data_IF_722275104353
#
_entry.id   IF_722275104353
#
_cell.length_a   1.000
_cell.length_b   1.000
_cell.length_c   1.000
_cell.angle_alpha   90.00
_cell.angle_beta   90.00
_cell.angle_gamma   90.00
#
_symmetry.space_group_name_H-M   'P 1'
#
loop_
_entity.id
_entity.type
_entity.pdbx_description
1 polymer ?
#
# COMPACT_ATOMS: atom_id res chain seq x y z
N UNK A 1 -15.08 30.18 1.85
CA UNK A 1 -14.35 28.58 2.08
C UNK A 1 -14.69 28.62 3.99
N UNK A 2 -15.35 27.99 3.73
CA UNK A 2 -15.06 27.42 5.57
C UNK A 2 -14.40 26.29 5.89
N UNK A 3 -13.93 26.38 7.23
CA UNK A 3 -12.76 25.69 8.08
C UNK A 3 -12.71 24.48 7.49
N UNK A 4 -13.98 23.45 7.29
CA UNK A 4 -13.79 22.26 6.71
C UNK A 4 -13.70 22.54 5.09
N UNK A 5 -13.77 22.90 4.64
CA UNK A 5 -13.14 22.99 2.89
C UNK A 5 -11.60 23.32 3.17
N UNK A 6 -11.18 24.40 4.32
CA UNK A 6 -9.81 24.91 4.07
C UNK A 6 -8.98 23.52 4.52
N UNK A 7 -9.67 23.15 5.71
CA UNK A 7 -9.00 21.62 6.17
C UNK A 7 -8.48 20.35 5.31
N UNK A 8 -9.79 20.49 4.29
CA UNK A 8 -9.56 19.26 3.46
C UNK A 8 -8.66 19.52 1.83
N UNK A 9 -8.91 20.77 1.95
CA UNK A 9 -7.30 21.05 0.79
C UNK A 9 -6.23 21.17 1.29
N UNK A 10 -5.82 21.06 2.68
CA UNK A 10 -4.59 21.17 3.37
C UNK A 10 -4.43 19.65 3.56
N UNK A 11 -4.83 18.39 3.28
CA UNK A 11 -4.35 17.23 4.14
C UNK A 11 -4.16 16.60 2.56
N UNK A 12 -3.47 15.51 2.95
CA UNK A 12 -3.14 14.77 1.82
C UNK A 12 -4.23 13.94 1.07
N UNK A 13 -4.18 13.36 0.33
CA UNK A 13 -5.26 12.45 -0.56
C UNK A 13 -5.29 11.54 0.51
N UNK A 14 -6.38 11.03 1.05
CA UNK A 14 -6.78 9.59 1.50
C UNK A 14 -7.39 9.10 1.18
N UNK A 15 -7.35 7.83 0.10
CA UNK A 15 -8.37 6.89 -0.22
C UNK A 15 -9.03 5.88 0.61
N UNK A 16 -10.56 5.58 1.33
CA UNK A 16 -11.33 4.65 1.52
C UNK A 16 -10.69 3.02 1.32
N UNK A 17 -10.04 2.28 2.16
CA UNK A 17 -9.55 0.79 1.67
C UNK A 17 -8.13 1.05 1.47
N UNK A 18 -7.62 2.16 0.80
CA UNK A 18 -6.15 2.22 0.61
C UNK A 18 -5.22 3.28 1.46
N UNK A 19 -5.46 3.95 2.34
CA UNK A 19 -5.01 5.03 3.19
C UNK A 19 -4.56 6.20 2.00
N UNK A 20 -3.79 7.19 2.84
CA UNK A 20 -2.84 7.98 1.93
C UNK A 20 -1.48 6.94 1.56
N UNK A 21 -1.13 6.80 0.08
CA UNK A 21 -0.75 6.72 -0.38
C UNK A 21 1.14 7.46 -0.85
N UNK A 22 1.99 6.76 -0.61
CA UNK A 22 3.80 7.08 -0.90
C UNK A 22 4.57 6.30 -1.36
N UNK A 23 4.96 6.15 -2.32
CA UNK A 23 5.92 5.51 -3.20
C UNK A 23 7.34 6.04 -3.12
N UNK A 24 8.68 5.57 -3.09
CA UNK A 24 9.56 6.17 -3.90
C UNK A 24 9.69 5.94 -5.17
N UNK A 25 9.82 7.15 -6.44
CA UNK A 25 9.62 6.63 -7.71
C UNK A 25 10.44 6.12 -8.51
N UNK A 26 11.73 5.93 -7.90
CA UNK A 26 13.09 4.97 -8.47
C UNK A 26 12.55 3.67 -8.37
N UNK A 27 11.53 2.92 -7.33
CA UNK A 27 11.15 1.94 -7.23
C UNK A 27 9.81 1.24 -7.64
N UNK A 28 9.62 2.17 -8.50
CA UNK A 28 8.33 1.60 -9.45
C UNK A 28 9.24 0.40 -10.75
N UNK A 29 8.02 0.02 -11.01
CA UNK A 29 6.59 -0.67 -10.58
C UNK A 29 6.59 -1.00 -9.43
N UNK A 30 7.31 -1.68 -8.89
CA UNK A 30 7.08 -2.82 -7.86
C UNK A 30 6.71 -1.96 -6.10
N UNK A 31 6.98 -1.44 -6.46
CA UNK A 31 7.03 -0.38 -4.88
C UNK A 31 8.48 -0.52 -4.00
N UNK A 32 8.18 -0.78 -2.88
CA UNK A 32 6.64 -0.91 -2.43
C UNK A 32 6.25 0.52 -2.02
N UNK A 33 4.71 0.11 -2.24
CA UNK A 33 4.20 1.73 -1.96
C UNK A 33 3.73 1.57 0.01
N UNK A 34 3.37 2.73 0.71
CA UNK A 34 3.48 2.71 2.18
C UNK A 34 2.15 3.15 2.28
N UNK A 35 1.43 2.58 2.88
CA UNK A 35 0.05 2.83 3.05
C UNK A 35 -0.48 3.54 4.50
N UNK A 36 -0.74 5.09 4.44
CA UNK A 36 -1.27 5.40 6.12
C UNK A 36 -2.12 5.72 6.32
N UNK A 37 -2.76 5.88 7.38
CA UNK A 37 -3.84 6.54 8.11
C UNK A 37 -4.04 7.86 7.99
N UNK A 38 -5.77 8.23 8.24
CA UNK A 38 -5.31 9.73 8.53
C UNK A 38 -4.78 10.56 10.15
N UNK A 39 -4.18 9.36 10.83
CA UNK A 39 -3.34 10.23 11.66
C UNK A 39 -1.68 10.03 11.60
N UNK A 40 -1.05 10.11 10.41
CA UNK A 40 0.06 9.77 9.00
C UNK A 40 0.52 8.33 10.13
N UNK A 41 -0.30 7.48 10.28
CA UNK A 41 0.71 6.37 11.30
C UNK A 41 0.84 4.96 9.83
N UNK A 42 1.76 4.52 9.95
CA UNK A 42 2.11 3.17 8.65
C UNK A 42 1.44 1.91 9.24
N UNK A 43 0.46 2.00 8.27
CA UNK A 43 -0.39 0.69 8.26
C UNK A 43 0.02 -0.55 7.06
N UNK A 44 0.36 -0.30 6.38
CA UNK A 44 1.08 -1.36 5.54
C UNK A 44 1.94 -1.24 4.89
N UNK A 45 3.22 -2.04 4.30
CA UNK A 45 3.60 -1.62 3.06
C UNK A 45 3.37 -2.93 1.85
N UNK A 46 3.12 -2.51 0.95
CA UNK A 46 2.35 -2.50 -0.44
C UNK A 46 3.14 -3.10 -1.83
N UNK A 47 3.61 -3.90 -2.01
CA UNK A 47 4.73 -5.00 -3.40
C UNK A 47 3.35 -4.81 -4.23
N UNK A 48 3.42 -4.89 -5.52
CA UNK A 48 2.92 -4.84 -6.47
C UNK A 48 3.64 -5.51 -7.61
N UNK A 49 2.82 -6.72 -7.60
CA UNK A 49 3.75 -7.98 -8.73
C UNK A 49 3.23 -8.36 -10.06
N UNK A 50 3.08 -8.03 -11.14
CA UNK A 50 2.40 -8.89 -12.58
C UNK A 50 2.25 -9.93 -12.55
N UNK A 51 0.96 -10.21 -12.46
CA UNK A 51 0.70 -11.67 -12.23
C UNK A 51 1.69 -12.63 -13.53
N UNK A 52 1.53 -11.71 -14.85
CA UNK A 52 2.30 -11.85 -15.84
C UNK A 52 3.70 -12.64 -15.31
N UNK A 53 4.41 -11.58 -14.63
CA UNK A 53 5.65 -11.93 -14.25
C UNK A 53 6.14 -13.39 -13.63
N UNK A 54 5.14 -13.64 -12.75
CA UNK A 54 4.99 -14.59 -12.02
C UNK A 54 5.18 -15.94 -12.60
N UNK A 55 4.04 -16.20 -13.75
CA UNK A 55 3.86 -17.18 -15.08
C UNK A 55 5.04 -17.08 -15.61
N UNK A 56 5.70 -16.23 -15.51
CA UNK A 56 7.27 -16.41 -16.56
C UNK A 56 8.61 -17.23 -15.34
N UNK A 57 8.50 -17.31 -14.10
CA UNK A 57 8.89 -17.78 -13.06
C UNK A 57 9.89 -16.02 -13.19
N UNK A 58 9.82 -14.96 -13.27
CA UNK A 58 10.52 -14.17 -12.72
C UNK A 58 11.23 -14.36 -11.57
N UNK A 59 12.47 -14.05 -11.18
CA UNK A 59 12.89 -14.00 -9.59
C UNK A 59 12.83 -12.66 -9.19
N UNK A 60 12.15 -12.63 -8.42
CA UNK A 60 12.33 -11.22 -7.20
C UNK A 60 13.09 -11.35 -6.08
N UNK A 61 14.61 -10.87 -6.23
CA UNK A 61 15.19 -10.96 -5.08
C UNK A 61 15.80 -9.51 -5.06
N UNK A 62 15.96 -9.65 -3.36
CA UNK A 62 16.47 -8.26 -2.68
C UNK A 62 15.40 -7.07 -3.00
N UNK A 63 14.07 -6.95 -3.02
CA UNK A 63 12.81 -5.89 -3.65
C UNK A 63 12.90 -5.30 -1.96
N UNK A 64 12.80 -4.07 -1.98
CA UNK A 64 12.19 -2.85 -1.19
C UNK A 64 13.32 -2.76 0.21
N UNK A 65 14.16 -3.42 0.02
CA UNK A 65 15.31 -3.19 1.21
C UNK A 65 15.63 -1.63 1.45
N UNK A 66 15.94 -0.75 0.42
CA UNK A 66 16.07 0.80 0.94
C UNK A 66 15.01 0.99 1.73
N UNK A 67 13.86 0.99 0.90
CA UNK A 67 12.31 1.83 1.95
C UNK A 67 12.67 0.95 3.10
N UNK A 68 12.14 -0.58 3.28
CA UNK A 68 12.24 -1.86 4.45
C UNK A 68 13.37 -0.95 5.54
N UNK A 69 14.59 -0.80 5.44
CA UNK A 69 15.61 -0.06 6.22
C UNK A 69 15.29 1.22 6.85
N UNK A 70 14.80 1.72 6.02
CA UNK A 70 14.35 3.12 6.23
C UNK A 70 13.44 3.10 7.45
N UNK A 71 12.41 2.47 7.16
CA UNK A 71 11.18 2.18 7.80
C UNK A 71 11.89 2.05 9.29
N UNK A 72 12.55 1.44 9.89
CA UNK A 72 12.91 0.95 10.52
C UNK A 72 12.08 -0.26 11.19
N UNK A 73 11.50 -1.04 10.81
CA UNK A 73 9.99 -1.79 11.05
C UNK A 73 10.70 -3.06 11.97
N UNK A 74 10.19 -3.26 13.02
CA UNK A 74 10.09 -4.57 13.41
C UNK A 74 9.48 -5.92 14.13
N UNK A 75 8.11 -5.10 13.78
CA UNK A 75 7.09 -6.38 13.66
C UNK A 75 5.91 -6.06 11.96
N UNK A 76 5.42 -7.40 12.07
CA UNK A 76 4.79 -7.97 11.03
C UNK A 76 3.18 -8.65 11.93
N UNK A 77 1.95 -8.03 11.72
CA UNK A 77 1.04 -8.80 12.07
C UNK A 77 0.75 -9.64 11.54
N UNK A 78 0.20 -9.41 10.06
CA UNK A 78 0.13 -10.43 8.68
C UNK A 78 0.24 -9.96 7.84
N UNK A 79 -0.06 -10.95 6.29
CA UNK A 79 0.11 -10.41 5.15
C UNK A 79 -1.02 -10.62 4.56
N UNK A 80 -1.32 -10.03 3.59
CA UNK A 80 -2.46 -10.14 1.90
C UNK A 80 -1.75 -10.63 1.06
N UNK A 81 -2.55 -11.18 -0.03
CA UNK A 81 -2.26 -11.39 -1.52
C UNK A 81 -3.43 -11.45 -1.89
N UNK A 82 -3.53 -9.71 -2.10
CA UNK A 82 -4.76 -9.20 -2.97
C UNK A 82 -4.48 -9.35 -4.49
N UNK A 83 -5.54 -10.28 -5.60
CA UNK A 83 -5.36 -9.98 -6.89
C UNK A 83 -6.09 -8.56 -7.03
N UNK A 84 -5.53 -7.69 -8.02
CA UNK A 84 -6.03 -6.22 -8.63
C UNK A 84 -5.56 -6.74 -10.14
N UNK A 85 -7.08 -5.71 -10.97
CA UNK A 85 -6.81 -5.52 -11.88
C UNK A 85 -7.05 -6.44 -13.22
N UNK A 86 -7.39 -6.12 -14.34
CA UNK A 86 -7.26 -4.77 -15.03
C UNK A 86 -8.35 -3.76 -14.59
N UNK A 87 -8.21 -2.64 -14.62
CA UNK A 87 -9.16 -1.37 -14.72
C UNK A 87 -8.47 -0.26 -14.93
N UNK A 88 -9.25 1.41 -15.16
CA UNK A 88 -8.54 2.45 -15.23
C UNK A 88 -7.61 2.53 -14.41
N UNK A 89 -6.16 2.47 -15.09
CA UNK A 89 -4.86 3.14 -14.50
C UNK A 89 -3.71 1.86 -14.01
N UNK A 90 -4.45 0.22 -14.19
CA UNK A 90 -3.48 -0.55 -14.40
C UNK A 90 -3.91 -1.45 -15.44
N UNK A 91 -3.25 -1.73 -16.36
CA UNK A 91 -3.45 -2.28 -17.66
C UNK A 91 -3.15 -3.83 -17.73
N UNK A 92 -3.12 -4.00 -16.66
CA UNK A 92 -2.60 -5.72 -16.84
C UNK A 92 -2.79 -6.11 -15.01
N UNK A 93 -3.38 -7.65 -14.81
CA UNK A 93 -3.43 -8.44 -13.34
C UNK A 93 -2.43 -7.92 -12.59
N UNK A 94 -2.56 -7.66 -11.27
CA UNK A 94 -1.31 -7.90 -10.16
C UNK A 94 -1.93 -9.02 -9.12
N UNK A 95 -0.70 -8.80 -8.27
CA UNK A 95 -1.15 -9.23 -6.88
C UNK A 95 -0.44 -8.01 -5.91
N UNK A 96 -1.27 -7.58 -4.66
CA UNK A 96 -0.50 -6.61 -3.89
C UNK A 96 -0.39 -7.41 -2.94
N UNK A 97 0.82 -7.91 -2.43
CA UNK A 97 1.75 -8.30 -1.35
C UNK A 97 1.90 -7.22 -0.28
N UNK A 98 1.30 -7.69 0.59
CA UNK A 98 0.90 -6.44 1.80
C UNK A 98 1.51 -6.99 3.29
N UNK A 99 2.34 -6.42 3.92
CA UNK A 99 2.66 -6.43 4.87
C UNK A 99 2.23 -5.58 5.74
N UNK A 100 1.47 -6.31 6.46
CA UNK A 100 0.55 -5.12 7.38
C UNK A 100 1.30 -5.00 9.19
N UNK A 101 1.37 -3.99 9.54
CA UNK A 101 1.51 -3.54 10.86
C UNK A 101 0.38 -3.76 11.61
N UNK A 102 -0.42 -4.09 12.16
CA UNK A 102 -1.58 -4.12 12.48
C UNK A 102 -2.54 -4.88 12.40
N UNK A 103 -3.69 -5.67 13.50
CA UNK A 103 -4.45 -5.97 13.30
C UNK A 103 -5.85 -6.32 12.46
N UNK A 104 -5.94 -7.31 11.08
CA UNK A 104 -6.79 -7.28 10.10
C UNK A 104 -7.93 -6.11 10.61
N UNK A 105 -8.50 -6.48 11.72
CA UNK A 105 -9.75 -5.72 12.04
C UNK A 105 -9.45 -4.33 12.12
N UNK A 106 -8.46 -3.66 12.47
CA UNK A 106 -7.67 -2.47 12.44
C UNK A 106 -7.14 -1.63 11.56
N UNK A 107 -6.59 -2.05 10.48
CA UNK A 107 -6.14 -2.57 9.41
C UNK A 107 -7.47 -2.12 8.11
N UNK A 108 -8.41 -2.60 8.25
CA UNK A 108 -10.02 -2.25 7.96
C UNK A 108 -10.48 -0.90 8.23
N UNK A 109 -10.42 -0.41 9.59
CA UNK A 109 -11.21 0.20 10.56
C UNK A 109 -10.35 1.38 10.21
N UNK A 110 -8.64 1.54 10.46
CA UNK A 110 -8.28 2.85 10.34
C UNK A 110 -7.85 2.93 8.94
N UNK A 111 -7.86 2.67 7.43
CA UNK A 111 -8.09 2.53 6.25
C UNK A 111 -9.05 2.52 5.86
N UNK A 112 -10.48 2.41 6.44
CA UNK A 112 -11.89 2.85 6.31
C UNK A 112 -12.16 1.93 4.91
N UNK A 113 -11.59 0.63 5.12
CA UNK A 113 -11.83 -0.19 3.53
C UNK A 113 -13.40 -1.52 4.11
N UNK A 114 -13.84 -1.67 3.36
CA UNK A 114 -14.88 -2.80 3.42
C UNK A 114 -14.36 -3.96 4.01
N UNK A 115 -15.01 -4.75 4.94
CA UNK A 115 -14.30 -5.65 5.85
C UNK A 115 -14.26 -6.72 4.72
N UNK A 116 -12.87 -7.48 4.48
CA UNK A 116 -12.56 -8.99 3.93
C UNK A 116 -13.71 -9.91 3.82
#
# INVERSE_FOLDING_TARGET
MNVSEALKGALPNFIPGLGTLYVDPSTLPEGPFLAYDRAGNLVKVVFMVPLKKLNESHKYVDIGTKTLRALGITRIDHVNLIPSGPHPGVSEPHYHIELVLVSVDQERKVLEGEPY
#
